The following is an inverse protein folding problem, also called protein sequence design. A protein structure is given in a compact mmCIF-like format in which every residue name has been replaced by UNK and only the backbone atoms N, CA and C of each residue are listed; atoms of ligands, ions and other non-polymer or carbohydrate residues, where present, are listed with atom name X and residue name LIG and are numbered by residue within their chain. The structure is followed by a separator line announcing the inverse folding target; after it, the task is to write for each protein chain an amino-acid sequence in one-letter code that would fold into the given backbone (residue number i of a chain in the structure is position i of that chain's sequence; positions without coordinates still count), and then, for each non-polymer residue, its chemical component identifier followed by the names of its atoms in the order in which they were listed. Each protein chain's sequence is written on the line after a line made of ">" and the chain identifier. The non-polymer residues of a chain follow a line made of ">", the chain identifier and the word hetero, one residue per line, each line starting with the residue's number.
data_IF_779332288142
#
_entry.id   IF_779332288142
#
_cell.length_a   1.000
_cell.length_b   1.000
_cell.length_c   1.000
_cell.angle_alpha   90.00
_cell.angle_beta   90.00
_cell.angle_gamma   90.00
#
_symmetry.space_group_name_H-M   'P 1'
#
loop_
_entity.id
_entity.type
_entity.pdbx_description
1 polymer ?
#
# COMPACT_ATOMS: atom_id res chain seq x y z
N UNK A 1 1.56 46.50 -55.66
CA UNK A 1 1.24 46.09 -53.48
C UNK A 1 2.01 45.10 -53.38
N UNK A 2 3.45 45.58 -52.66
CA UNK A 2 3.70 44.13 -52.24
C UNK A 2 3.43 43.93 -50.81
N UNK A 3 2.60 42.46 -50.71
CA UNK A 3 2.33 41.93 -49.65
C UNK A 3 3.51 41.49 -48.59
N UNK A 4 3.72 41.73 -47.72
CA UNK A 4 4.66 41.66 -46.45
C UNK A 4 3.77 40.68 -46.05
N UNK A 5 4.72 39.30 -45.97
CA UNK A 5 4.51 38.18 -45.30
C UNK A 5 5.19 38.09 -43.89
N UNK A 6 4.70 38.86 -42.57
CA UNK A 6 4.73 38.52 -41.32
C UNK A 6 4.74 37.02 -41.18
N UNK A 7 6.22 36.63 -40.99
CA UNK A 7 6.69 34.87 -40.35
C UNK A 7 6.29 35.63 -38.47
N UNK A 8 5.40 34.97 -37.82
CA UNK A 8 5.55 34.85 -36.53
C UNK A 8 6.32 33.65 -36.06
N UNK A 9 7.57 33.94 -35.83
CA UNK A 9 8.43 33.00 -34.62
C UNK A 9 8.17 33.39 -33.45
N UNK A 10 7.44 31.93 -32.99
CA UNK A 10 7.31 31.34 -31.50
C UNK A 10 8.44 31.01 -31.05
N UNK A 11 9.17 31.65 -30.33
CA UNK A 11 9.97 31.78 -29.12
C UNK A 11 8.93 30.87 -27.99
N UNK A 12 9.29 29.87 -27.97
CA UNK A 12 8.91 29.22 -27.05
C UNK A 12 9.79 29.40 -25.57
N UNK A 13 9.93 30.42 -24.44
CA UNK A 13 10.69 29.98 -23.70
C UNK A 13 10.12 29.16 -22.73
N UNK A 14 10.41 28.42 -22.46
CA UNK A 14 10.44 27.36 -20.89
C UNK A 14 10.91 27.91 -19.85
N UNK A 15 10.21 28.28 -19.47
CA UNK A 15 10.55 28.56 -17.97
C UNK A 15 10.55 27.52 -17.44
N UNK A 16 11.65 26.86 -16.68
CA UNK A 16 11.64 25.90 -15.57
C UNK A 16 11.29 26.26 -14.38
N UNK A 17 10.03 26.30 -13.98
CA UNK A 17 9.82 26.61 -12.81
C UNK A 17 10.34 25.76 -11.79
N UNK A 18 11.41 26.04 -11.24
CA UNK A 18 11.85 24.90 -10.15
C UNK A 18 11.10 25.13 -8.59
N UNK A 19 10.28 24.01 -8.76
CA UNK A 19 9.40 23.75 -7.45
C UNK A 19 9.84 23.48 -6.34
N UNK A 20 10.45 24.90 -5.32
CA UNK A 20 11.66 24.00 -4.31
C UNK A 20 10.60 23.37 -3.54
N UNK A 21 11.04 22.11 -3.24
CA UNK A 21 10.76 21.05 -2.01
C UNK A 21 11.78 20.95 -1.44
N UNK A 22 12.30 20.85 -0.12
CA UNK A 22 12.76 20.81 0.96
C UNK A 22 13.49 19.32 0.55
N UNK A 23 14.46 18.90 1.05
CA UNK A 23 14.95 17.92 1.31
C UNK A 23 13.88 16.52 1.94
N UNK A 24 14.11 15.55 2.15
CA UNK A 24 13.24 14.96 2.75
C UNK A 24 14.25 14.41 3.86
N UNK A 25 13.70 14.30 4.80
CA UNK A 25 13.94 14.32 6.50
C UNK A 25 15.29 13.43 7.01
N UNK A 26 16.27 13.86 6.98
CA UNK A 26 17.73 12.76 7.46
C UNK A 26 16.53 11.98 8.52
N UNK A 27 16.66 11.20 8.48
CA UNK A 27 16.52 10.11 9.90
C UNK A 27 17.48 8.70 10.36
N UNK A 28 17.66 8.81 11.37
CA UNK A 28 18.93 7.48 11.75
C UNK A 28 17.76 5.81 11.75
N UNK A 29 17.84 5.42 10.80
CA UNK A 29 17.72 4.04 10.50
C UNK A 29 18.15 3.52 9.11
N UNK A 30 18.41 2.25 9.55
CA UNK A 30 18.57 1.13 8.22
C UNK A 30 18.11 1.26 7.08
N UNK A 31 16.88 1.74 6.56
CA UNK A 31 15.85 1.83 5.42
C UNK A 31 14.78 2.44 5.86
N UNK A 32 14.08 3.58 4.59
CA UNK A 32 12.65 3.74 4.72
C UNK A 32 12.00 3.75 3.34
N UNK A 33 11.09 3.99 3.52
CA UNK A 33 9.88 4.84 2.35
C UNK A 33 8.97 5.29 2.30
N UNK A 34 8.27 6.24 1.33
CA UNK A 34 7.13 7.13 1.73
C UNK A 34 6.82 7.24 0.50
N UNK A 35 5.56 6.48 0.34
CA UNK A 35 5.05 6.64 -1.14
C UNK A 35 3.35 7.32 -1.19
N UNK A 36 2.99 7.27 -2.08
CA UNK A 36 1.37 7.44 -2.27
C UNK A 36 1.17 6.69 -3.03
N UNK A 37 -0.34 5.39 -2.58
CA UNK A 37 -0.17 4.23 -3.42
C UNK A 37 -1.09 4.25 -4.03
N UNK A 38 -2.11 5.36 -4.26
CA UNK A 38 -3.21 5.04 -5.38
C UNK A 38 -2.26 5.87 -6.86
N UNK A 39 -1.39 6.13 -6.86
CA UNK A 39 -0.63 6.94 -7.66
C UNK A 39 0.87 6.31 -7.86
N UNK A 40 1.76 5.11 -7.01
CA UNK A 40 2.24 4.49 -6.90
C UNK A 40 3.33 5.57 -6.71
N UNK A 41 3.52 6.90 -6.44
CA UNK A 41 4.46 8.10 -6.38
C UNK A 41 5.38 7.53 -4.94
N UNK A 42 6.40 7.55 -5.40
CA UNK A 42 7.56 7.30 -4.44
C UNK A 42 7.73 8.93 -4.34
N UNK A 43 7.85 9.53 -2.58
CA UNK A 43 7.83 10.35 -2.52
C UNK A 43 9.36 11.14 -1.63
N UNK A 44 9.64 9.97 -0.91
CA UNK A 44 10.96 9.95 -0.17
C UNK A 44 11.55 8.25 0.22
N UNK A 45 12.79 7.82 -0.17
CA UNK A 45 13.34 7.01 0.26
C UNK A 45 14.64 6.87 0.50
N UNK A 46 14.96 5.77 1.24
CA UNK A 46 16.60 5.76 1.67
C UNK A 46 16.77 3.84 1.78
N UNK A 47 17.48 3.31 1.05
CA UNK A 47 17.85 1.81 1.32
C UNK A 47 16.55 1.13 0.92
N UNK A 48 15.37 1.50 0.28
CA UNK A 48 13.94 1.05 -0.04
C UNK A 48 14.10 -0.23 -0.18
N UNK A 49 15.20 -1.08 -1.09
CA UNK A 49 15.11 -2.25 -1.21
C UNK A 49 16.36 -3.07 -0.63
N UNK A 50 16.59 -2.47 0.21
CA UNK A 50 17.91 -3.21 1.47
C UNK A 50 17.24 -4.39 1.82
N UNK A 51 17.70 -5.71 2.11
CA UNK A 51 17.37 -6.62 2.66
C UNK A 51 17.17 -6.50 4.15
N UNK A 52 16.08 -6.50 4.72
CA UNK A 52 15.82 -6.30 6.01
C UNK A 52 14.89 -7.67 6.80
N UNK A 53 15.25 -8.16 8.41
CA UNK A 53 14.32 -9.06 8.94
C UNK A 53 13.49 -7.38 9.14
N UNK A 54 12.02 -8.47 8.69
CA UNK A 54 10.57 -8.31 8.65
C UNK A 54 9.98 -7.96 10.18
N UNK A 55 10.41 -8.80 11.13
CA UNK A 55 10.04 -9.05 12.02
C UNK A 55 8.23 -9.26 12.57
N UNK A 56 7.37 -8.57 13.08
CA UNK A 56 6.10 -9.11 13.09
C UNK A 56 5.50 -8.25 11.79
N UNK A 57 6.16 -7.33 10.93
CA UNK A 57 5.47 -6.60 9.77
C UNK A 57 5.69 -8.00 8.94
N UNK A 58 5.65 -8.94 9.15
CA UNK A 58 5.59 -10.24 8.00
C UNK A 58 3.99 -10.68 8.06
N UNK A 59 3.49 -10.11 8.81
CA UNK A 59 1.98 -10.44 9.75
C UNK A 59 0.78 -9.44 8.74
N UNK A 60 1.42 -8.39 8.20
CA UNK A 60 0.96 -8.18 7.14
C UNK A 60 0.15 -9.19 6.12
N UNK A 61 1.65 -9.92 5.10
CA UNK A 61 1.59 -10.85 4.24
C UNK A 61 0.42 -12.34 5.15
N UNK A 62 0.28 -12.40 6.71
CA UNK A 62 -0.21 -13.50 6.74
C UNK A 62 -1.87 -13.00 6.90
N UNK A 63 -2.16 -11.94 7.22
CA UNK A 63 -3.64 -11.32 7.18
C UNK A 63 -3.90 -11.26 5.84
N UNK A 64 -2.95 -10.69 4.62
CA UNK A 64 -3.63 -10.71 3.09
C UNK A 64 -3.83 -11.98 2.60
N UNK A 65 -3.06 -12.73 2.93
CA UNK A 65 -3.34 -14.08 2.59
C UNK A 65 -4.76 -14.82 2.76
N UNK A 66 -5.01 -14.28 4.14
CA UNK A 66 -6.26 -15.26 4.99
C UNK A 66 -7.68 -13.83 4.19
N UNK A 67 -7.27 -12.80 3.79
CA UNK A 67 -7.76 -11.72 3.55
C UNK A 67 -8.68 -12.14 2.21
N UNK A 68 -7.40 -12.30 1.22
CA UNK A 68 -8.21 -12.97 -0.20
C UNK A 68 -8.93 -14.03 0.11
N UNK A 69 -8.37 -15.14 0.73
CA UNK A 69 -9.11 -16.32 0.98
C UNK A 69 -10.76 -15.97 1.36
N UNK A 70 -10.72 -14.96 2.10
CA UNK A 70 -12.22 -15.01 2.96
C UNK A 70 -12.81 -14.07 1.38
N UNK A 71 -12.09 -13.14 0.94
CA UNK A 71 -12.78 -12.76 -0.25
C UNK A 71 -13.51 -13.34 -1.37
N UNK A 72 -12.49 -14.96 -1.82
CA UNK A 72 -12.58 -15.68 -2.21
C UNK A 72 -13.55 -17.16 -2.03
N UNK A 73 -14.37 -16.71 -0.82
CA UNK A 73 -15.28 -17.56 -0.06
C UNK A 73 -14.80 -18.68 0.21
N UNK A 74 -13.22 -19.00 0.29
CA UNK A 74 -12.81 -20.32 0.71
C UNK A 74 -12.57 -20.74 2.35
N UNK A 75 -12.77 -19.73 3.23
CA UNK A 75 -12.64 -18.91 4.45
C UNK A 75 -14.03 -18.12 4.92
N UNK A 76 -14.62 -18.36 6.27
CA UNK A 76 -15.40 -17.35 6.67
C UNK A 76 -14.35 -16.67 8.10
N UNK A 77 -14.94 -15.45 8.33
CA UNK A 77 -14.21 -14.97 9.51
C UNK A 77 -15.41 -15.20 10.48
N UNK A 78 -16.13 -16.19 10.41
CA UNK A 78 -16.96 -16.81 11.46
C UNK A 78 -16.33 -18.23 11.63
N UNK A 79 -15.66 -18.80 10.80
CA UNK A 79 -15.29 -20.01 10.92
C UNK A 79 -14.08 -20.55 12.50
N UNK A 80 -14.93 -21.22 12.95
CA UNK A 80 -14.18 -21.64 14.03
C UNK A 80 -12.61 -22.45 13.73
N UNK A 81 -12.06 -22.01 14.45
CA UNK A 81 -10.22 -23.00 14.23
C UNK A 81 -10.16 -23.51 15.55
N UNK A 82 -9.52 -24.61 15.49
CA UNK A 82 -9.42 -25.53 16.36
C UNK A 82 -7.67 -25.33 16.67
N UNK A 83 -7.59 -24.83 18.17
CA UNK A 83 -6.14 -24.58 18.38
C UNK A 83 -5.33 -25.55 18.38
N UNK A 84 -4.11 -25.82 18.01
CA UNK A 84 -3.22 -26.85 18.31
C UNK A 84 -2.18 -26.33 19.11
N UNK A 85 -1.92 -27.21 19.77
CA UNK A 85 -0.68 -26.96 20.91
C UNK A 85 0.66 -26.15 20.21
N UNK A 86 0.85 -26.35 18.81
CA UNK A 86 1.85 -25.96 18.59
C UNK A 86 2.09 -24.14 18.58
N UNK A 87 0.77 -24.16 17.76
CA UNK A 87 0.27 -22.43 18.51
C UNK A 87 -0.61 -21.55 19.62
N UNK A 88 -0.60 -22.60 20.46
CA UNK A 88 -0.83 -21.82 21.98
C UNK A 88 0.60 -21.99 22.66
N UNK A 89 1.76 -22.66 22.06
CA UNK A 89 2.52 -22.88 23.05
C UNK A 89 3.96 -21.68 22.39
N UNK A 90 2.97 -21.04 21.17
CA UNK A 90 4.32 -19.68 20.70
C UNK A 90 4.88 -18.73 21.13
N UNK A 91 6.12 -18.42 21.48
CA UNK A 91 6.87 -17.57 21.99
C UNK A 91 6.46 -15.91 21.78
N UNK A 92 6.80 -15.42 22.55
CA UNK A 92 6.88 -13.88 22.16
C UNK A 92 5.37 -12.98 22.47
N UNK A 93 4.90 -12.28 21.30
CA UNK A 93 3.92 -11.56 21.73
C UNK A 93 2.41 -12.39 21.36
N UNK A 94 1.56 -12.76 22.11
CA UNK A 94 0.37 -13.82 22.19
C UNK A 94 -1.05 -12.92 22.35
N UNK A 95 -1.96 -13.46 21.75
CA UNK A 95 -3.19 -12.89 21.44
C UNK A 95 -4.18 -13.83 23.11
N UNK A 96 -3.16 -14.61 23.09
CA UNK A 96 -3.64 -15.47 24.85
C UNK A 96 -4.87 -16.48 24.13
N UNK A 97 -4.51 -17.27 23.07
CA UNK A 97 -5.85 -18.33 22.54
C UNK A 97 -4.91 -19.44 23.31
N UNK A 98 -6.03 -20.86 23.67
CA UNK A 98 -6.10 -21.99 24.45
C UNK A 98 -5.82 -22.97 23.62
N UNK A 99 -5.15 -24.24 23.98
CA UNK A 99 -5.18 -25.64 22.89
C UNK A 99 -5.96 -26.27 22.73
N UNK A 100 -6.60 -26.98 22.31
CA UNK A 100 -7.91 -27.44 21.91
C UNK A 100 -9.15 -26.84 22.09
N UNK A 101 -9.32 -25.36 22.28
CA UNK A 101 -10.11 -24.47 22.08
C UNK A 101 -10.13 -24.26 20.46
N UNK A 102 -11.98 -23.62 20.54
CA UNK A 102 -12.56 -23.02 19.05
C UNK A 102 -12.56 -21.59 19.25
N UNK A 103 -11.94 -20.93 18.14
CA UNK A 103 -11.81 -19.56 18.11
C UNK A 103 -11.65 -18.89 16.50
N UNK A 104 -12.58 -17.72 16.73
CA UNK A 104 -12.99 -17.42 15.27
C UNK A 104 -12.02 -16.88 14.37
N UNK A 105 -11.89 -16.97 12.97
CA UNK A 105 -11.08 -16.39 11.97
C UNK A 105 -11.01 -14.69 12.17
N UNK A 106 -11.81 -14.13 12.28
CA UNK A 106 -12.07 -12.57 12.88
C UNK A 106 -11.22 -12.78 14.12
N UNK A 107 -11.28 -13.47 15.21
CA UNK A 107 -10.87 -12.85 16.28
C UNK A 107 -9.30 -13.15 16.29
N UNK A 108 -8.81 -14.12 15.84
CA UNK A 108 -7.19 -14.27 15.47
C UNK A 108 -6.78 -13.13 14.76
N UNK A 109 -7.46 -12.69 13.49
CA UNK A 109 -6.86 -11.69 12.83
C UNK A 109 -6.96 -10.48 13.99
N UNK A 110 -7.83 -10.22 14.87
CA UNK A 110 -7.52 -9.26 15.48
C UNK A 110 -6.41 -9.12 16.41
N UNK A 111 -5.92 -10.74 16.49
CA UNK A 111 -5.00 -10.93 17.61
C UNK A 111 -3.79 -10.62 16.86
N UNK A 112 -3.46 -10.80 15.99
CA UNK A 112 -2.47 -10.40 14.72
C UNK A 112 -2.61 -9.12 14.57
N UNK A 113 -3.39 -8.43 14.19
CA UNK A 113 -3.00 -7.12 13.66
C UNK A 113 -2.74 -6.12 15.21
N UNK A 114 -3.49 -6.60 15.77
CA UNK A 114 -3.58 -5.24 16.98
C UNK A 114 -2.16 -5.67 18.19
N UNK A 115 -2.62 -6.68 19.16
CA UNK A 115 -1.73 -6.99 19.63
C UNK A 115 -0.03 -8.26 19.06
N UNK A 116 0.11 -8.44 17.47
CA UNK A 116 0.78 -8.99 16.88
C UNK A 116 1.00 -10.30 17.54
N UNK A 117 -0.37 -11.14 18.16
CA UNK A 117 0.21 -12.68 18.67
C UNK A 117 0.74 -13.18 17.57
N UNK A 118 1.54 -13.96 17.73
CA UNK A 118 2.59 -15.57 17.35
C UNK A 118 1.84 -16.66 17.48
N UNK A 119 1.00 -16.96 17.80
CA UNK A 119 -0.45 -17.54 18.35
C UNK A 119 -1.34 -17.69 17.77
N UNK A 120 -1.69 -16.57 17.37
CA UNK A 120 -2.68 -16.73 16.83
C UNK A 120 -2.32 -16.39 15.05
N UNK A 121 -1.31 -16.07 14.64
CA UNK A 121 -0.65 -16.14 13.40
C UNK A 121 -0.18 -17.70 12.59
N UNK A 122 0.42 -18.35 14.11
CA UNK A 122 0.86 -20.02 13.66
C UNK A 122 -1.03 -20.84 13.19
N UNK A 123 -2.35 -20.19 14.61
CA UNK A 123 -3.37 -21.42 14.09
C UNK A 123 -4.12 -20.65 13.56
N UNK A 124 -3.86 -19.11 12.50
CA UNK A 124 -4.61 -19.10 11.38
C UNK A 124 -3.77 -19.88 10.39
N UNK A 125 -2.62 -19.80 10.13
CA UNK A 125 -1.68 -20.39 9.12
C UNK A 125 -1.82 -21.98 8.96
N UNK A 126 -2.04 -22.61 10.23
CA UNK A 126 -2.51 -23.77 10.19
C UNK A 126 -3.53 -24.53 9.77
N UNK A 127 -4.93 -23.55 9.95
CA UNK A 127 -6.04 -23.35 9.12
C UNK A 127 -6.37 -23.11 8.00
N UNK A 128 -6.17 -22.07 7.18
CA UNK A 128 -6.07 -21.37 6.11
C UNK A 128 -4.85 -22.41 5.22
N UNK A 129 -3.76 -22.78 5.41
CA UNK A 129 -2.69 -23.50 5.00
C UNK A 129 -2.65 -25.35 4.79
N UNK A 130 -3.72 -25.76 5.34
CA UNK A 130 -3.49 -26.78 6.19
C UNK A 130 -2.45 -27.03 6.54
N UNK A 131 -1.72 -26.65 6.83
CA UNK A 131 -0.01 -26.26 7.65
C UNK A 131 1.03 -25.29 7.47
N UNK A 132 1.32 -24.57 8.67
CA UNK A 132 1.83 -23.60 8.88
C UNK A 132 3.35 -23.70 7.25
N UNK A 133 3.95 -24.89 6.66
CA UNK A 133 4.33 -24.71 5.76
C UNK A 133 3.97 -24.78 4.28
N UNK A 134 2.30 -25.32 4.28
CA UNK A 134 1.71 -25.07 3.06
C UNK A 134 1.30 -23.32 3.24
N UNK A 135 0.36 -22.73 4.53
CA UNK A 135 0.47 -21.02 4.61
C UNK A 135 1.85 -19.97 4.30
N UNK A 136 3.24 -20.62 4.23
CA UNK A 136 4.60 -20.32 3.81
C UNK A 136 4.94 -20.14 2.41
N UNK A 137 4.38 -21.26 1.75
CA UNK A 137 4.44 -21.77 0.51
C UNK A 137 3.41 -20.53 -0.77
N UNK A 138 1.97 -20.15 0.10
CA UNK A 138 1.19 -19.38 -0.41
C UNK A 138 1.65 -17.88 -0.08
N UNK A 139 2.19 -17.84 1.16
CA UNK A 139 2.54 -16.26 1.41
C UNK A 139 3.69 -15.88 0.49
N UNK A 140 4.51 -16.81 0.06
CA UNK A 140 5.49 -16.81 -0.70
C UNK A 140 5.26 -16.64 -2.68
N UNK A 141 3.87 -17.26 -2.88
CA UNK A 141 3.81 -16.90 -4.16
C UNK A 141 2.90 -15.82 -4.40
N UNK A 142 1.80 -15.50 -2.95
CA UNK A 142 1.16 -13.88 -2.98
C UNK A 142 2.55 -12.93 -3.13
N UNK A 143 3.84 -13.12 -2.58
CA UNK A 143 4.91 -12.26 -2.58
C UNK A 143 5.43 -12.33 -4.25
N UNK A 144 5.50 -13.03 -4.99
CA UNK A 144 5.67 -13.04 -5.88
C UNK A 144 4.48 -12.77 -7.15
N UNK A 145 3.50 -12.91 -7.02
CA UNK A 145 2.75 -12.41 -7.58
C UNK A 145 2.55 -10.84 -7.59
N UNK A 146 2.84 -9.93 -6.56
CA UNK A 146 2.61 -9.49 -5.80
C UNK A 146 4.03 -7.86 -6.71
N UNK A 147 4.94 -9.00 -7.06
CA UNK A 147 6.33 -8.18 -7.39
C UNK A 147 7.54 -7.73 -6.70
N UNK A 148 7.27 -8.67 -4.98
CA UNK A 148 8.13 -8.04 -3.99
C UNK A 148 9.72 -8.90 -4.46
N UNK A 149 10.08 -8.80 -4.68
CA UNK A 149 11.36 -9.26 -5.62
C UNK A 149 12.71 -9.60 -4.47
N UNK A 150 12.42 -8.82 -3.72
CA UNK A 150 13.55 -8.67 -2.27
C UNK A 150 12.73 -9.16 -0.83
N UNK A 151 11.70 -10.51 -1.16
CA UNK A 151 10.85 -11.34 -0.14
C UNK A 151 11.35 -12.18 -0.21
N UNK A 152 11.43 -12.79 1.00
CA UNK A 152 10.85 -14.49 1.11
C UNK A 152 10.16 -14.60 2.68
N UNK A 153 9.77 -14.87 2.72
CA UNK A 153 9.07 -15.86 4.01
C UNK A 153 9.26 -17.23 4.32
N UNK A 154 9.52 -17.15 5.64
CA UNK A 154 9.61 -18.72 6.42
C UNK A 154 8.68 -19.11 6.98
N UNK A 155 8.06 -18.03 7.65
CA UNK A 155 7.16 -18.48 9.16
C UNK A 155 5.95 -17.90 8.65
N UNK A 156 5.13 -17.74 9.58
CA UNK A 156 3.98 -16.72 9.38
C UNK A 156 3.93 -15.92 10.62
N UNK A 157 4.87 -15.67 11.60
CA UNK A 157 5.03 -14.86 12.49
C UNK A 157 6.08 -13.85 12.17
N UNK A 158 6.53 -13.34 11.58
CA UNK A 158 7.93 -13.06 11.21
C UNK A 158 9.04 -13.19 12.73
N UNK A 159 8.92 -14.16 13.25
CA UNK A 159 10.30 -14.62 14.00
C UNK A 159 11.65 -14.89 12.97
N UNK A 160 12.39 -14.91 13.83
CA UNK A 160 14.31 -15.19 12.76
C UNK A 160 14.33 -16.38 12.34
N UNK A 161 14.58 -16.17 10.97
CA UNK A 161 15.13 -17.13 10.13
C UNK A 161 15.86 -16.63 9.29
N UNK A 162 17.45 -17.59 8.85
CA UNK A 162 18.23 -16.35 7.75
C UNK A 162 17.93 -16.61 6.47
N UNK A 163 16.92 -16.84 6.15
CA UNK A 163 16.21 -16.57 4.64
C UNK A 163 15.16 -16.04 5.10
N UNK A 164 14.69 -15.39 6.16
CA UNK A 164 13.39 -14.60 6.17
C UNK A 164 13.81 -13.26 5.77
N UNK A 165 13.40 -12.67 4.99
CA UNK A 165 13.27 -11.28 4.72
C UNK A 165 12.70 -10.45 4.16
N UNK A 166 12.72 -8.84 3.99
CA UNK A 166 11.84 -8.57 2.96
C UNK A 166 12.42 -6.91 2.61
N UNK A 167 11.82 -6.06 2.18
CA UNK A 167 12.39 -4.89 1.90
C UNK A 167 11.32 -3.97 2.60
N UNK A 168 11.61 -2.53 2.35
CA UNK A 168 10.98 -1.43 2.95
C UNK A 168 10.07 -1.40 1.24
N UNK A 169 10.35 -1.10 0.21
CA UNK A 169 9.59 -1.57 -0.64
C UNK A 169 8.43 -1.94 -0.92
N UNK A 170 8.71 -3.35 -0.97
CA UNK A 170 8.10 -4.88 -1.02
C UNK A 170 7.02 -4.50 0.01
N UNK A 171 7.30 -4.38 1.84
CA UNK A 171 6.12 -4.32 2.64
C UNK A 171 5.24 -2.75 1.65
N UNK A 172 6.02 -2.00 1.66
CA UNK A 172 4.95 -0.94 1.31
C UNK A 172 3.97 -0.57 0.21
N UNK A 173 4.55 -2.06 -1.12
CA UNK A 173 3.61 -2.39 -2.30
C UNK A 173 2.55 -3.28 -1.81
N UNK A 174 2.92 -4.34 -0.69
CA UNK A 174 2.16 -4.91 -0.12
C UNK A 174 0.70 -4.47 0.47
N UNK A 175 0.84 -3.28 1.61
CA UNK A 175 0.60 -2.46 2.25
C UNK A 175 -0.76 -1.76 1.40
N UNK A 176 0.01 -1.17 -0.10
CA UNK A 176 -0.51 -0.48 -0.83
C UNK A 176 -1.80 -1.62 -1.67
N UNK A 177 -1.29 -2.85 -1.96
CA UNK A 177 -2.28 -3.65 -2.35
C UNK A 177 -3.48 -3.88 -1.07
N UNK A 178 -2.99 -4.35 0.03
CA UNK A 178 -4.07 -4.95 1.02
C UNK A 178 -5.08 -4.03 1.18
N UNK A 179 -4.30 -2.52 0.99
CA UNK A 179 -5.79 -1.35 1.20
C UNK A 179 -6.49 -1.31 -0.20
N UNK A 180 -6.10 -1.46 -1.55
CA UNK A 180 -6.96 -1.21 -2.11
C UNK A 180 -7.85 -2.81 -2.25
N UNK A 181 -7.39 -3.68 -2.17
CA UNK A 181 -7.96 -5.34 -2.71
C UNK A 181 -8.95 -5.59 -1.11
N UNK A 182 -8.21 -5.30 -0.13
CA UNK A 182 -9.58 -5.79 0.77
C UNK A 182 -9.31 -4.97 1.87
N UNK A 183 -10.00 -3.53 1.74
CA UNK A 183 -10.29 -2.74 2.69
C UNK A 183 -11.36 -2.70 4.14
N UNK A 184 -12.28 -4.08 4.23
CA UNK A 184 -12.68 -4.27 4.97
C UNK A 184 -11.91 -4.75 6.08
N UNK A 185 -11.11 -5.78 6.13
CA UNK A 185 -9.91 -6.71 6.57
C UNK A 185 -9.26 -5.24 7.33
N UNK A 186 -8.32 -4.83 6.24
CA UNK A 186 -7.49 -3.68 6.21
C UNK A 186 -8.02 -2.64 7.42
N UNK A 187 -9.25 -2.37 7.60
CA UNK A 187 -9.92 -0.99 8.60
C UNK A 187 -10.12 -2.07 9.77
N UNK A 188 -9.51 -3.26 10.57
CA UNK A 188 -8.96 -3.82 11.19
C UNK A 188 -7.59 -3.39 12.15
N UNK A 189 -6.82 -2.84 11.35
CA UNK A 189 -5.93 -2.16 11.67
C UNK A 189 -5.97 -0.60 12.37
N UNK A 190 -6.75 -0.27 12.19
CA UNK A 190 -7.10 1.29 12.70
C UNK A 190 -7.83 0.58 14.09
N UNK A 191 -8.25 -0.59 14.44
CA UNK A 191 -8.72 -0.90 16.12
C UNK A 191 -7.48 -0.54 17.07
N UNK A 192 -7.84 0.61 18.12
CA UNK A 192 -6.68 0.97 19.32
C UNK A 192 -6.93 -0.28 20.33
N UNK A 193 -8.05 -1.00 20.29
CA UNK A 193 -7.95 -2.04 21.50
C UNK A 193 -8.81 -3.30 21.06
N UNK A 194 -8.41 -4.29 21.32
CA UNK A 194 -9.24 -5.85 21.23
C UNK A 194 -9.44 -6.65 22.76
N UNK A 195 -10.22 -6.80 22.96
CA UNK A 195 -10.70 -7.42 24.18
C UNK A 195 -11.10 -9.15 23.97
N UNK A 196 -10.16 -10.19 24.65
CA UNK A 196 -10.18 -11.99 24.15
C UNK A 196 -9.98 -12.56 25.36
N UNK A 197 -10.40 -13.39 25.89
CA UNK A 197 -10.81 -14.12 27.24
C UNK A 197 -10.11 -13.07 28.09
N UNK A 198 -11.11 -12.20 28.14
CA UNK A 198 -11.20 -10.95 29.34
C UNK A 198 -10.01 -10.51 29.19
N UNK A 199 -8.96 -10.29 28.64
CA UNK A 199 -7.68 -9.72 28.86
C UNK A 199 -8.23 -8.32 27.46
N UNK A 200 -8.43 -7.19 27.89
CA UNK A 200 -7.75 -6.20 27.07
C UNK A 200 -6.32 -6.25 26.69
N UNK A 201 -6.10 -5.95 25.07
CA UNK A 201 -4.96 -5.59 24.65
C UNK A 201 -5.25 -4.70 23.77
N UNK A 202 -4.07 -3.65 24.15
CA UNK A 202 -3.65 -1.97 23.06
C UNK A 202 -2.72 -2.64 21.84
N UNK A 203 -3.57 -1.91 21.05
CA UNK A 203 -2.67 -1.77 19.16
C UNK A 203 -1.11 -1.71 19.85
N UNK A 204 -0.63 -2.75 19.41
CA UNK A 204 0.92 -1.61 19.16
C UNK A 204 1.36 -0.92 18.29
N UNK A 205 0.43 -0.39 17.46
CA UNK A 205 0.83 1.17 16.64
C UNK A 205 0.57 1.85 17.39
N UNK A 206 1.74 2.46 18.46
CA UNK A 206 1.10 3.96 18.80
C UNK A 206 1.08 5.02 18.29
N UNK A 207 1.14 4.94 16.74
CA UNK A 207 0.60 5.94 15.67
C UNK A 207 -0.65 6.50 15.85
N UNK A 208 -1.30 5.21 15.91
CA UNK A 208 -3.15 5.54 15.68
C UNK A 208 -3.28 6.49 16.79
N UNK A 209 -2.56 6.83 18.08
CA UNK A 209 -2.46 7.71 18.98
C UNK A 209 -1.81 9.25 19.07
N UNK A 210 -1.18 8.91 18.31
CA UNK A 210 -0.19 10.26 18.02
C UNK A 210 -0.46 11.05 16.72
N UNK A 211 -1.58 10.47 16.00
CA UNK A 211 -1.74 11.38 14.38
C UNK A 211 -3.26 10.56 13.97
N UNK A 212 -4.41 11.71 14.50
CA UNK A 212 -6.08 10.63 14.15
C UNK A 212 -6.20 10.49 12.45
N UNK A 213 -5.16 10.83 11.77
CA UNK A 213 -5.00 10.53 9.83
C UNK A 213 -4.86 9.12 10.56
N UNK A 214 -4.03 8.72 10.88
CA UNK A 214 -3.46 7.13 10.96
C UNK A 214 -4.71 6.55 11.21
N UNK A 215 -4.38 5.56 10.18
CA UNK A 215 -5.38 4.18 9.88
C UNK A 215 -4.19 2.67 10.04
N UNK A 216 -3.55 2.65 10.07
CA UNK A 216 -2.62 1.53 10.75
C UNK A 216 -1.21 1.70 10.06
N UNK A 217 -0.30 0.81 10.15
CA UNK A 217 -0.46 -0.87 10.26
C UNK A 217 0.31 -1.70 11.15
N UNK A 218 1.56 -1.81 11.11
CA UNK A 218 1.80 -3.42 11.62
C UNK A 218 3.54 -2.63 12.10
N UNK A 219 3.74 -2.55 13.54
CA UNK A 219 5.27 -2.94 14.06
C UNK A 219 5.47 -3.98 13.82
N UNK A 220 6.73 -3.82 14.01
CA UNK A 220 8.21 -5.25 13.98
C UNK A 220 9.13 -4.99 14.75
N UNK A 221 9.71 -5.69 15.60
CA UNK A 221 10.90 -5.78 16.23
C UNK A 221 11.62 -7.47 16.84
N UNK A 222 12.70 -7.69 16.21
CA UNK A 222 13.73 -8.48 16.82
C UNK A 222 15.15 -7.72 17.66
N UNK A 223 16.11 -8.49 17.53
CA UNK A 223 17.24 -7.72 18.22
C UNK A 223 18.12 -7.85 16.68
N UNK A 224 17.96 -8.21 15.91
CA UNK A 224 18.89 -7.51 14.61
C UNK A 224 17.85 -7.17 13.56
N UNK A 225 16.18 -6.52 13.54
CA UNK A 225 15.63 -6.03 12.89
C UNK A 225 15.94 -4.08 13.61
N UNK A 226 15.96 -4.27 14.54
CA UNK A 226 15.79 -3.30 15.60
C UNK A 226 14.52 -2.62 15.52
N UNK A 227 13.87 -1.62 15.64
CA UNK A 227 12.31 -1.24 15.93
C UNK A 227 11.59 -1.07 14.71
N UNK A 228 11.19 -1.57 14.19
CA UNK A 228 10.21 -1.26 12.67
C UNK A 228 9.00 -0.46 12.83
N UNK A 229 8.45 -0.40 11.72
CA UNK A 229 7.25 0.14 11.49
C UNK A 229 6.48 0.18 10.18
N UNK A 230 5.44 -0.03 10.00
CA UNK A 230 4.92 -0.10 8.20
C UNK A 230 4.13 0.92 8.95
N UNK A 231 3.62 2.50 8.39
CA UNK A 231 2.57 3.38 8.86
C UNK A 231 1.51 3.97 7.52
N UNK A 232 0.33 3.94 7.95
CA UNK A 232 -0.41 4.78 7.03
C UNK A 232 -1.30 5.60 7.57
N UNK A 233 -1.50 6.65 7.04
CA UNK A 233 -2.45 8.20 7.10
C UNK A 233 -3.18 8.31 5.79
N UNK A 234 -4.42 8.98 5.95
CA UNK A 234 -4.91 9.56 4.89
C UNK A 234 -5.55 10.84 5.59
N UNK A 235 -5.20 11.91 4.69
CA UNK A 235 -5.44 13.46 4.70
C UNK A 235 -6.49 14.23 3.61
N UNK A 236 -7.54 14.74 3.86
CA UNK A 236 -7.94 15.23 2.25
C UNK A 236 -7.95 14.31 0.79
N UNK A 237 -8.03 13.22 1.53
CA UNK A 237 -8.63 12.32 -0.05
C UNK A 237 -6.84 11.83 0.01
N UNK A 238 -5.61 12.43 -0.06
CA UNK A 238 -4.77 12.05 -0.51
C UNK A 238 -4.09 10.91 1.04
N UNK A 239 -3.45 9.45 0.51
CA UNK A 239 -2.95 8.59 1.50
C UNK A 239 -1.43 8.54 1.35
N UNK A 240 -0.91 8.47 2.49
CA UNK A 240 0.13 8.19 2.71
C UNK A 240 1.01 6.74 3.32
N UNK A 241 1.83 5.49 2.82
CA UNK A 241 2.49 5.07 3.39
C UNK A 241 3.53 5.14 3.60
N UNK A 242 4.03 4.95 5.04
CA UNK A 242 5.57 4.28 5.72
C UNK A 242 6.05 3.39 5.82
N UNK A 243 7.12 2.95 5.14
CA UNK A 243 7.74 1.65 5.90
C UNK A 243 9.42 2.22 6.27
N UNK A 244 9.39 2.56 7.68
CA UNK A 244 10.56 2.58 8.47
C UNK A 244 11.34 1.42 9.41
N UNK A 245 12.38 0.68 8.99
CA UNK A 245 13.19 0.01 9.49
C UNK A 245 14.48 0.77 10.31
N UNK A 246 14.94 -0.68 10.95
CA UNK A 246 15.73 -0.49 12.10
C UNK A 246 15.96 0.64 13.09
N UNK A 247 15.30 1.34 12.93
CA UNK A 247 15.10 2.49 14.39
C UNK A 247 15.46 1.72 15.14
N UNK A 248 16.62 2.85 16.44
CA UNK A 248 17.26 2.62 17.53
C UNK A 248 16.09 2.05 19.14
N UNK A 249 15.07 3.05 18.88
CA UNK A 249 13.97 2.89 19.61
C UNK A 249 12.58 2.63 19.66
N UNK A 250 11.74 1.76 20.36
CA UNK A 250 10.29 1.93 20.14
C UNK A 250 9.60 3.37 19.59
N UNK A 251 9.96 4.45 20.44
CA UNK A 251 9.93 5.81 19.76
C UNK A 251 10.35 6.35 18.85
N UNK A 252 11.60 5.96 18.48
CA UNK A 252 11.99 6.76 16.91
C UNK A 252 11.60 5.78 15.91
N UNK A 253 10.78 4.92 15.66
CA UNK A 253 10.09 4.28 14.69
C UNK A 253 9.10 5.15 14.49
N UNK A 254 8.13 5.66 15.64
CA UNK A 254 7.03 6.38 15.52
C UNK A 254 7.10 7.84 15.04
N UNK A 255 8.46 8.48 15.65
CA UNK A 255 8.80 9.92 15.18
C UNK A 255 9.01 9.69 13.86
N UNK A 256 10.22 9.02 13.14
CA UNK A 256 10.78 9.07 12.05
C UNK A 256 9.72 8.69 11.39
N UNK A 257 8.24 7.99 11.32
CA UNK A 257 6.99 7.78 10.74
C UNK A 257 6.05 9.11 10.74
N UNK A 258 6.25 9.65 11.39
CA UNK A 258 5.53 10.85 11.92
C UNK A 258 6.56 12.19 10.98
N UNK A 259 7.86 12.15 10.58
CA UNK A 259 8.38 13.07 10.28
C UNK A 259 7.89 12.98 8.74
N UNK A 260 8.03 11.31 8.13
CA UNK A 260 7.88 11.15 6.89
C UNK A 260 6.45 11.84 6.36
N UNK A 261 5.35 11.36 7.06
CA UNK A 261 4.08 11.91 6.65
C UNK A 261 3.81 13.46 6.77
N UNK A 262 4.36 13.59 7.52
CA UNK A 262 4.40 15.41 7.78
C UNK A 262 5.05 16.05 6.54
N UNK A 263 6.31 15.75 5.85
CA UNK A 263 6.69 15.84 4.98
C UNK A 263 5.79 15.51 4.06
N UNK A 264 5.56 14.72 3.39
CA UNK A 264 4.97 14.39 2.52
C UNK A 264 3.62 14.74 1.88
N UNK A 265 2.48 15.12 3.08
CA UNK A 265 1.29 15.70 3.24
C UNK A 265 1.30 17.18 3.07
N UNK A 266 2.78 17.81 3.68
CA UNK A 266 3.00 19.80 3.91
C UNK A 266 3.63 19.69 2.21
N UNK A 267 3.88 19.20 1.86
CA UNK A 267 4.97 19.04 0.22
C UNK A 267 4.22 18.92 -0.74
N UNK A 268 3.66 17.96 -0.85
CA UNK A 268 2.67 17.00 -1.95
C UNK A 268 1.62 17.00 -1.69
N UNK A 269 1.26 17.13 -3.02
CA UNK A 269 -0.86 16.41 -2.68
C UNK A 269 -0.88 15.48 -4.56
N UNK A 270 -2.05 14.91 -4.10
CA UNK A 270 -2.81 14.34 -4.85
C UNK A 270 -3.71 14.61 -5.63
N UNK A 271 -3.93 14.91 -7.17
CA UNK A 271 -5.10 15.79 -7.30
C UNK A 271 -5.46 14.24 -8.23
N UNK A 272 -7.16 14.56 -8.49
CA UNK A 272 -7.22 14.20 -9.50
C UNK A 272 -7.99 14.96 -10.91
N UNK A 273 -6.65 14.35 -12.33
CA UNK A 273 -6.70 14.99 -13.33
C UNK A 273 -7.85 14.46 -14.28
N UNK A 274 -8.20 13.18 -14.21
CA UNK A 274 -9.73 12.73 -15.21
C UNK A 274 -10.41 12.03 -14.46
N UNK A 275 -11.85 12.04 -14.72
CA UNK A 275 -12.92 11.42 -14.23
C UNK A 275 -13.28 10.49 -15.27
N UNK A 276 -13.43 8.89 -14.66
CA UNK A 276 -13.22 7.95 -15.80
C UNK A 276 -15.25 8.10 -16.33
N UNK A 277 -15.51 7.62 -17.76
CA UNK A 277 -16.58 8.01 -18.22
C UNK A 277 -16.92 9.42 -18.45
N UNK A 278 -16.24 10.37 -18.48
CA UNK A 278 -16.65 11.51 -18.81
C UNK A 278 -15.90 11.79 -20.53
N UNK A 279 -16.47 12.48 -21.39
CA UNK A 279 -15.84 13.34 -22.41
C UNK A 279 -15.06 14.54 -22.24
N UNK A 280 -13.78 13.99 -22.71
CA UNK A 280 -12.87 14.90 -22.61
C UNK A 280 -12.48 15.36 -24.36
N UNK A 281 -12.52 14.95 -25.30
CA UNK A 281 -12.37 14.98 -26.20
C UNK A 281 -13.36 14.55 -27.60
N UNK A 282 -13.88 14.84 -28.87
CA UNK A 282 -15.05 14.23 -29.52
C UNK A 282 -13.91 13.95 -30.72
N UNK A 283 -13.81 12.99 -31.27
CA UNK A 283 -12.99 12.55 -32.35
C UNK A 283 -14.03 11.82 -33.63
N UNK A 284 -13.64 12.70 -35.03
CA UNK A 284 -14.14 11.80 -35.90
C UNK A 284 -13.70 10.01 -36.20
N UNK A 285 -15.01 9.57 -36.75
CA UNK A 285 -14.86 8.21 -37.15
C UNK A 285 -15.21 7.95 -38.32
N UNK A 286 -14.95 7.50 -39.52
CA UNK A 286 -15.23 7.01 -40.65
C UNK A 286 -15.77 5.63 -40.87
N UNK A 287 -16.91 5.44 -41.59
CA UNK A 287 -17.34 4.35 -41.77
C UNK A 287 -18.91 3.80 -40.32
N UNK A 288 -18.90 4.87 -39.67
CA UNK A 288 -20.03 4.55 -39.10
C UNK A 288 -21.02 5.54 -39.42
N UNK A 289 -22.19 4.77 -38.49
CA UNK A 289 -23.81 5.83 -38.90
C UNK A 289 -23.71 7.24 -37.81
N UNK A 290 -22.82 7.30 -36.53
CA UNK A 290 -22.03 8.23 -36.09
C UNK A 290 -20.90 8.96 -36.81
N UNK A 291 -20.73 9.97 -36.97
CA UNK A 291 -19.90 10.78 -37.89
C UNK A 291 -18.28 11.14 -36.42
N UNK A 292 -19.15 11.59 -35.20
CA UNK A 292 -18.51 11.47 -34.12
C UNK A 292 -18.51 11.03 -33.24
N UNK A 293 -17.76 10.58 -32.64
CA UNK A 293 -16.71 9.77 -30.98
C UNK A 293 -16.25 10.82 -29.72
N UNK A 294 -17.07 10.46 -28.48
CA UNK A 294 -16.72 11.65 -27.39
C UNK A 294 -15.58 10.14 -27.02
N UNK A 295 -14.28 10.35 -26.86
CA UNK A 295 -13.47 9.77 -26.25
C UNK A 295 -13.13 10.25 -24.62
N UNK A 296 -12.74 9.14 -23.83
CA UNK A 296 -12.50 9.39 -22.35
C UNK A 296 -11.61 8.22 -21.89
N UNK A 297 -11.28 8.62 -20.53
CA UNK A 297 -10.72 7.49 -19.40
C UNK A 297 -11.89 6.46 -19.15
N UNK A 298 -11.02 5.17 -18.98
CA UNK A 298 -12.57 4.33 -18.03
C UNK A 298 -11.88 4.27 -16.70
N UNK A 299 -11.22 4.90 -16.20
CA UNK A 299 -10.28 5.24 -14.76
C UNK A 299 -10.52 6.76 -14.71
N UNK A 300 -10.58 6.91 -13.17
CA UNK A 300 -10.26 7.95 -12.74
C UNK A 300 -8.39 8.20 -12.77
N UNK A 301 -7.81 9.22 -13.46
CA UNK A 301 -6.91 9.13 -13.27
C UNK A 301 -6.16 10.68 -12.19
N UNK A 302 -5.84 9.82 -11.05
CA UNK A 302 -4.87 11.10 -10.39
C UNK A 302 -3.58 11.08 -10.84
N UNK A 303 -3.00 11.89 -10.37
CA UNK A 303 -1.26 12.25 -9.92
C UNK A 303 -0.75 12.91 -9.03
N UNK A 304 0.64 12.31 -8.51
CA UNK A 304 0.86 13.38 -7.13
C UNK A 304 1.94 14.02 -7.66
N UNK A 305 2.03 15.28 -6.81
CA UNK A 305 3.51 15.84 -7.40
C UNK A 305 3.46 17.18 -5.96
N UNK A 306 5.04 17.63 -6.32
CA UNK A 306 4.95 19.07 -4.94
C UNK A 306 4.18 19.74 -5.58
N UNK A 307 3.32 20.47 -4.14
CA UNK A 307 1.78 21.13 -4.75
C UNK A 307 2.09 22.51 -5.50
N UNK A 308 3.57 22.89 -5.86
CA UNK A 308 4.16 24.02 -6.08
C UNK A 308 3.89 23.34 -7.88
N UNK A 309 3.93 22.59 -8.13
CA UNK A 309 4.25 21.70 -9.49
C UNK A 309 2.93 21.96 -10.51
N UNK A 310 1.64 21.67 -9.62
CA UNK A 310 0.20 21.68 -10.69
C UNK A 310 -0.15 22.71 -11.16
N UNK A 311 0.25 24.31 -10.71
CA UNK A 311 0.08 25.14 -11.95
C UNK A 311 0.52 24.47 -13.50
N UNK A 312 1.99 24.14 -13.64
CA UNK A 312 2.10 24.08 -14.76
C UNK A 312 1.80 22.43 -15.03
N UNK A 313 0.79 22.15 -14.79
CA UNK A 313 0.53 20.48 -15.37
C UNK A 313 -0.45 21.26 -16.63
N UNK A 314 -0.13 20.20 -17.57
CA UNK A 314 -1.39 20.20 -18.91
C UNK A 314 -1.56 18.88 -19.31
N UNK A 315 -2.39 18.54 -20.10
CA UNK A 315 -3.06 17.55 -20.75
C UNK A 315 -2.98 17.68 -21.91
N UNK A 316 -2.40 16.47 -22.83
CA UNK A 316 -2.43 16.91 -24.37
C UNK A 316 -3.32 14.96 -24.80
N UNK A 317 -4.26 15.47 -25.44
CA UNK A 317 -4.59 14.12 -26.05
C UNK A 317 -4.14 14.03 -27.31
N UNK A 318 -3.80 12.72 -27.80
CA UNK A 318 -3.01 12.41 -28.73
C UNK A 318 -4.23 11.13 -29.53
N UNK A 319 -4.88 11.43 -30.21
CA UNK A 319 -5.96 10.65 -31.02
C UNK A 319 -4.66 9.82 -32.32
N UNK A 320 -5.08 8.77 -32.46
CA UNK A 320 -4.70 7.87 -33.77
C UNK A 320 -5.18 8.40 -34.80
N UNK A 321 -5.21 8.41 -35.91
CA UNK A 321 -5.56 8.89 -37.06
C UNK A 321 -6.35 7.73 -37.66
N UNK A 322 -7.28 8.20 -38.82
CA UNK A 322 -8.23 7.31 -39.35
C UNK A 322 -8.86 5.96 -38.65
N UNK A 323 -9.63 6.56 -37.69
CA UNK A 323 -10.62 5.50 -36.51
C UNK A 323 -11.40 4.89 -37.88
N UNK A 324 -11.70 3.73 -37.62
CA UNK A 324 -12.58 3.26 -38.55
C UNK A 324 -13.65 2.63 -37.48
N UNK A 325 -15.09 2.38 -38.24
CA UNK A 325 -16.22 1.77 -37.34
C UNK A 325 -16.27 -0.16 -37.61
N UNK A 326 -16.46 -0.78 -37.22
CA UNK A 326 -16.87 -0.42 -35.56
C UNK A 326 -16.15 -0.46 -34.36
N UNK A 327 -16.42 0.18 -33.77
CA UNK A 327 -15.54 0.57 -32.69
C UNK A 327 -16.35 0.04 -31.30
N UNK A 328 -15.59 -0.44 -30.17
CA UNK A 328 -16.24 -1.31 -28.90
C UNK A 328 -15.96 -0.09 -27.69
N UNK A 329 -16.73 -0.26 -26.70
CA UNK A 329 -16.57 0.54 -25.58
C UNK A 329 -15.47 0.01 -24.80
N UNK A 330 -14.38 1.09 -24.42
CA UNK A 330 -13.09 0.46 -23.80
C UNK A 330 -11.79 -0.13 -25.10
N UNK A 331 -12.12 0.17 -26.47
CA UNK A 331 -11.28 0.37 -27.36
C UNK A 331 -10.37 1.45 -27.34
N UNK A 332 -8.90 0.94 -27.45
CA UNK A 332 -8.23 2.18 -27.25
C UNK A 332 -8.04 2.91 -28.28
N UNK A 333 -8.26 4.39 -29.30
CA UNK A 333 -8.21 5.16 -29.61
C UNK A 333 -7.30 6.59 -29.98
N UNK A 334 -6.43 6.37 -28.57
CA UNK A 334 -5.47 7.47 -28.61
C UNK A 334 -4.46 7.10 -27.72
N UNK A 335 -3.68 8.21 -26.78
CA UNK A 335 -3.41 8.02 -25.79
C UNK A 335 -3.34 9.70 -25.26
N UNK A 336 -3.33 9.70 -23.80
CA UNK A 336 -3.21 10.91 -23.23
C UNK A 336 -1.82 11.37 -21.94
N UNK A 337 -1.43 12.20 -22.58
CA UNK A 337 -0.41 12.64 -21.68
C UNK A 337 -0.63 13.59 -20.56
N UNK A 338 -0.01 13.53 -19.41
CA UNK A 338 0.02 14.43 -18.74
C UNK A 338 1.37 15.23 -18.47
N UNK A 339 1.58 16.36 -18.53
CA UNK A 339 2.75 17.26 -18.52
C UNK A 339 2.91 17.99 -17.68
#
# INVERSE_FOLDING_TARGET
>A
MKKLLFTLLSISVFVESQSFVPDAPELDVKSYILIEPNTNTVIAEYNSELEIEPASMTKIMTSYVVADQIANGLISPEDEVLISEKAWRMKGSKTFIEAGKKVSVSDLLKGIMIQSGNDASVAIAEYAGGTERGFVDLMNAYASSLGMNNTIFQNATGLPDDNHFSSAKDLANLTSNYINNFPEEYALYKQKQFTFNNIKQLNRNKLLWRDDSADGVKTGHTEAAGYCLVGSAKRGGMRLITVVAGSKSDNDRFLSSQRLLEYGFRFYSTQKMLSAKKEYQSITIWGGEEKKLGVGVLQDISITLPRTSFKDVNTIYKVNNNIQAPIEMGQKVGTLEII
#
